data_IF_454731573427
#
_entry.id   IF_454731573427
#
_cell.length_a   1.000
_cell.length_b   1.000
_cell.length_c   1.000
_cell.angle_alpha   90.00
_cell.angle_beta   90.00
_cell.angle_gamma   90.00
#
_symmetry.space_group_name_H-M   'P 1'
#
loop_
_entity.id
_entity.type
_entity.pdbx_description
1 polymer ?
#
# COMPACT_ATOMS: atom_id res chain seq x y z
N UNK A 1 6.92 8.83 0.08
CA UNK A 1 6.11 8.93 -0.99
C UNK A 1 5.11 7.90 -1.08
N UNK A 2 3.85 8.41 -0.95
CA UNK A 2 2.60 7.37 -0.93
C UNK A 2 2.56 6.49 -1.63
N UNK A 3 2.93 5.90 -2.40
CA UNK A 3 2.69 4.59 -3.08
C UNK A 3 4.00 3.76 -2.92
N UNK A 4 3.66 2.82 -4.15
CA UNK A 4 4.75 2.03 -3.75
C UNK A 4 4.45 0.50 -2.60
N UNK A 5 3.27 0.70 -2.10
CA UNK A 5 3.47 0.38 -0.69
C UNK A 5 3.62 -1.49 -0.95
N UNK A 6 2.87 -2.04 -2.11
CA UNK A 6 2.68 -3.02 -2.26
C UNK A 6 3.25 -3.25 -3.90
N UNK A 7 3.76 -4.10 -4.26
CA UNK A 7 4.20 -4.81 -5.68
C UNK A 7 4.89 -6.02 -6.01
N UNK A 8 5.14 -6.75 -7.13
CA UNK A 8 5.75 -7.80 -7.69
C UNK A 8 6.68 -8.39 -6.43
N UNK A 9 7.32 -7.61 -5.71
CA UNK A 9 8.07 -8.24 -4.25
C UNK A 9 7.60 -8.92 -3.35
N UNK A 10 5.85 -8.42 -3.26
CA UNK A 10 5.28 -9.20 -2.30
C UNK A 10 4.93 -11.14 -2.33
N UNK A 11 4.62 -11.57 -1.70
CA UNK A 11 3.91 -12.72 -1.72
C UNK A 11 2.09 -12.68 -1.81
N UNK A 12 2.03 -11.73 -1.68
CA UNK A 12 0.53 -11.74 -1.93
C UNK A 12 -0.01 -10.33 -2.43
N UNK A 13 -1.09 -10.10 -3.26
CA UNK A 13 -1.25 -9.08 -4.03
C UNK A 13 -1.94 -7.78 -3.71
N UNK A 14 -1.51 -6.69 -3.65
CA UNK A 14 -2.65 -5.29 -3.36
C UNK A 14 -2.08 -4.64 -4.23
N UNK A 15 -3.11 -3.39 -3.32
CA UNK A 15 -3.06 -2.09 -3.86
C UNK A 15 -1.42 -1.33 -4.11
N UNK A 16 -1.10 -0.71 -5.12
CA UNK A 16 0.07 0.15 -5.00
C UNK A 16 0.15 1.29 -3.82
N UNK A 17 -1.21 1.88 -3.51
CA UNK A 17 -1.51 3.33 -2.99
C UNK A 17 -2.77 3.11 -2.27
N UNK A 18 -3.03 2.05 -0.95
CA UNK A 18 -4.54 2.45 -0.59
C UNK A 18 -4.21 3.38 0.57
N UNK A 19 -5.78 4.55 0.50
CA UNK A 19 -5.88 5.16 1.11
C UNK A 19 -6.18 5.12 2.65
N UNK A 20 -6.51 3.69 3.28
CA UNK A 20 -6.24 3.04 4.60
C UNK A 20 -6.27 1.77 4.49
N UNK A 21 -5.92 1.48 5.69
CA UNK A 21 -5.36 -0.22 5.86
C UNK A 21 -6.44 -0.90 5.94
N UNK A 22 -6.88 -2.30 5.72
CA UNK A 22 -8.03 -2.81 5.73
C UNK A 22 -7.91 -3.63 7.21
N UNK A 23 -9.00 -4.03 7.57
CA UNK A 23 -9.46 -4.49 9.21
C UNK A 23 -8.72 -5.62 9.46
N UNK A 24 -8.33 -6.29 8.14
CA UNK A 24 -7.13 -7.90 8.42
C UNK A 24 -5.82 -7.50 8.59
N UNK A 25 -5.53 -5.82 8.37
CA UNK A 25 -3.85 -5.68 8.52
C UNK A 25 -3.69 -5.22 9.40
N UNK A 26 -2.70 -6.39 10.55
CA UNK A 26 -2.27 -6.05 11.73
C UNK A 26 -0.64 -5.82 11.79
N UNK A 27 -0.34 -5.02 12.60
CA UNK A 27 1.29 -4.89 12.71
C UNK A 27 1.54 -4.02 12.05
N UNK A 28 2.72 -3.85 11.55
CA UNK A 28 3.95 -3.29 10.48
C UNK A 28 2.85 -3.00 9.06
N UNK A 29 1.76 -4.14 8.78
CA UNK A 29 1.33 -4.26 7.58
C UNK A 29 0.19 -3.06 7.77
N UNK A 30 -0.07 -2.93 8.82
CA UNK A 30 -1.07 -1.79 9.02
C UNK A 30 -0.61 -0.12 8.41
N UNK A 31 1.04 0.10 8.79
CA UNK A 31 1.22 1.21 8.17
C UNK A 31 1.52 1.67 6.56
N UNK A 32 1.43 0.33 5.44
CA UNK A 32 1.99 0.71 4.33
C UNK A 32 -0.05 1.12 3.85
N UNK A 33 -0.19 2.06 3.96
CA UNK A 33 -1.27 3.24 3.24
C UNK A 33 -0.93 4.62 3.82
N UNK A 34 -1.65 5.19 2.99
CA UNK A 34 -1.34 6.84 2.54
C UNK A 34 -1.71 7.89 3.98
N UNK A 35 -3.09 7.47 4.72
CA UNK A 35 -3.03 7.59 5.56
C UNK A 35 -1.83 7.72 7.24
N UNK A 36 -1.93 6.43 7.43
CA UNK A 36 -0.58 6.29 8.46
C UNK A 36 0.19 7.30 7.97
N UNK A 37 0.80 6.85 6.45
CA UNK A 37 1.84 7.62 6.14
C UNK A 37 2.14 9.19 6.60
N UNK A 38 0.90 10.02 5.97
CA UNK A 38 0.62 11.21 6.18
C UNK A 38 0.62 11.74 7.54
N UNK A 39 0.31 10.91 8.46
CA UNK A 39 -0.15 11.53 9.82
C UNK A 39 1.14 10.95 10.45
N UNK A 40 1.79 10.19 10.07
CA UNK A 40 3.21 9.74 10.60
C UNK A 40 4.34 11.01 10.76
N UNK A 41 4.37 11.69 9.40
CA UNK A 41 4.92 13.13 8.96
C UNK A 41 4.55 14.08 10.23
N UNK A 42 3.43 14.44 10.04
CA UNK A 42 2.21 15.39 11.05
C UNK A 42 2.73 15.33 12.15
N UNK A 43 2.40 14.02 12.59
CA UNK A 43 2.81 13.70 14.19
C UNK A 43 4.04 14.27 14.89
N UNK A 44 5.15 13.90 13.81
CA UNK A 44 6.27 14.41 13.91
C UNK A 44 6.95 15.93 13.65
N UNK A 45 5.94 16.55 13.54
CA UNK A 45 5.78 18.46 13.47
C UNK A 45 6.27 18.41 11.92
N UNK A 46 6.19 17.72 11.09
CA UNK A 46 6.31 18.31 9.40
C UNK A 46 4.84 19.10 9.73
N UNK A 47 5.15 20.65 8.35
CA UNK A 47 4.39 21.51 8.32
C UNK A 47 2.67 21.04 7.28
N UNK A 48 1.57 20.94 7.28
CA UNK A 48 0.78 20.48 6.56
C UNK A 48 0.41 21.06 5.65
N UNK A 49 0.98 22.45 5.68
CA UNK A 49 0.80 23.33 4.20
C UNK A 49 1.77 23.35 3.93
N UNK A 50 3.39 23.01 4.15
CA UNK A 50 4.28 22.52 3.24
C UNK A 50 4.35 21.12 2.43
N UNK A 51 3.27 20.26 3.24
CA UNK A 51 2.67 18.68 2.61
C UNK A 51 2.68 18.24 1.18
N UNK A 52 3.58 17.39 0.27
CA UNK A 52 3.15 17.08 -0.51
C UNK A 52 2.90 16.11 -1.17
N UNK A 53 1.43 15.83 -0.98
CA UNK A 53 0.70 13.98 -1.06
C UNK A 53 1.17 13.26 -2.71
N UNK A 54 1.96 12.84 -2.88
CA UNK A 54 2.30 11.66 -4.06
C UNK A 54 0.97 10.97 -4.10
N UNK A 55 0.65 11.40 -5.76
CA UNK A 55 -0.59 10.50 -6.45
C UNK A 55 0.27 9.72 -7.40
N UNK A 56 0.20 7.93 -7.34
CA UNK A 56 0.35 7.55 -8.39
C UNK A 56 -0.61 7.58 -9.44
N UNK A 57 0.23 7.71 -11.00
CA UNK A 57 -0.77 8.05 -11.93
C UNK A 57 -0.23 6.06 -13.07
N UNK A 58 -0.27 5.27 -11.65
CA UNK A 58 -0.16 3.84 -12.07
C UNK A 58 -0.24 2.92 -11.37
N UNK A 59 -0.15 1.64 -11.54
CA UNK A 59 -0.57 0.42 -10.69
C UNK A 59 0.59 -0.46 -11.11
N UNK A 60 0.65 -1.03 -9.58
CA UNK A 60 1.27 -2.21 -10.11
C UNK A 60 0.48 -3.55 -10.45
N UNK A 61 0.93 -4.57 -11.41
CA UNK A 61 0.70 -5.96 -11.81
C UNK A 61 1.26 -7.10 -10.77
N UNK A 62 0.27 -7.96 -10.71
CA UNK A 62 0.58 -8.93 -10.15
C UNK A 62 -0.08 -10.34 -11.01
N UNK A 63 1.35 -11.08 -11.30
CA UNK A 63 0.85 -12.42 -11.82
C UNK A 63 -0.01 -13.29 -10.59
N UNK A 64 -1.56 -13.51 -10.63
CA UNK A 64 -2.29 -14.70 -9.54
C UNK A 64 -1.66 -15.86 -9.68
N UNK A 65 -1.50 -16.60 -8.32
CA UNK A 65 -1.07 -18.02 -8.74
C UNK A 65 -2.33 -18.89 -9.03
N UNK A 66 -3.73 -18.09 -8.76
CA UNK A 66 -4.75 -18.73 -9.26
C UNK A 66 -6.06 -18.27 -9.87
N UNK A 67 -6.51 -18.05 -10.97
CA UNK A 67 -7.48 -16.51 -11.12
C UNK A 67 -8.75 -16.73 -10.57
N UNK A 68 -8.51 -17.64 -9.56
CA UNK A 68 -9.88 -17.52 -8.25
C UNK A 68 -9.13 -16.96 -7.23
N UNK A 69 -8.07 -16.59 -7.18
CA UNK A 69 -7.17 -15.99 -5.89
C UNK A 69 -6.82 -14.71 -6.06
N UNK A 70 -7.94 -13.86 -6.01
CA UNK A 70 -8.18 -12.07 -6.97
C UNK A 70 -8.13 -11.04 -6.20
N UNK A 71 -8.62 -11.36 -4.98
CA UNK A 71 -8.80 -10.42 -3.90
C UNK A 71 -7.70 -9.93 -3.44
N UNK A 72 -7.35 -8.69 -3.23
CA UNK A 72 -6.48 -8.28 -2.14
C UNK A 72 -5.75 -9.10 -0.90
N UNK A 73 -4.72 -9.41 -0.92
CA UNK A 73 -4.36 -10.56 0.28
C UNK A 73 -3.95 -11.92 -0.55
N UNK A 74 -4.99 -12.48 -1.15
CA UNK A 74 -4.47 -13.64 -1.86
C UNK A 74 -2.86 -13.67 -2.59
N UNK A 75 -2.51 -14.96 -2.77
CA UNK A 75 -1.24 -15.40 -3.05
C UNK A 75 -1.04 -14.99 -4.29
N UNK A 76 0.36 -14.25 -4.76
CA UNK A 76 0.89 -14.05 -6.51
C UNK A 76 1.80 -15.44 -6.29
N UNK A 77 1.67 -14.95 -7.70
CA UNK A 77 2.67 -16.78 -7.85
C UNK A 77 4.03 -16.83 -7.76
N UNK A 78 4.68 -15.21 -7.43
CA UNK A 78 6.23 -15.18 -7.14
C UNK A 78 6.75 -14.74 -8.79
N UNK A 79 7.65 -14.35 -8.95
CA UNK A 79 8.54 -13.90 -9.46
C UNK A 79 9.60 -15.38 -9.12
#
# INVERSE_FOLDING_TARGET
MAYDFHGSWDETIDHNSPLYSRRSEIGDASYLNVDWAVNYWLQRGFPKEKFVLGLATYGRPFKLKSPSLNEPGHLNDGA
#
